data_IF_628491334972
#
_entry.id   IF_628491334972
#
_cell.length_a   1.000
_cell.length_b   1.000
_cell.length_c   1.000
_cell.angle_alpha   90.00
_cell.angle_beta   90.00
_cell.angle_gamma   90.00
#
_symmetry.space_group_name_H-M   'P 1'
#
loop_
_entity.id
_entity.type
_entity.pdbx_description
1 polymer ?
#
# COMPACT_ATOMS: atom_id res chain seq x y z
N UNK A 1 31.38 -13.85 -0.08
CA UNK A 1 30.16 -12.93 0.13
C UNK A 1 28.86 -13.67 1.06
N UNK A 2 28.92 -13.15 2.19
CA UNK A 2 28.10 -13.76 3.23
C UNK A 2 26.65 -13.51 2.91
N UNK A 3 25.77 -13.81 2.14
CA UNK A 3 24.00 -13.94 2.64
C UNK A 3 23.89 -13.53 4.25
N UNK A 4 23.35 -12.37 4.17
CA UNK A 4 22.84 -11.90 5.49
C UNK A 4 21.75 -12.81 5.18
N UNK A 5 20.76 -13.69 5.95
CA UNK A 5 19.98 -14.04 5.74
C UNK A 5 18.67 -13.76 6.66
N UNK A 6 18.20 -12.17 6.67
CA UNK A 6 17.16 -11.86 7.47
C UNK A 6 16.00 -13.00 7.22
N UNK A 7 15.97 -13.50 8.69
CA UNK A 7 14.72 -14.69 9.19
C UNK A 7 13.64 -13.48 9.00
N UNK A 8 13.26 -13.03 7.90
CA UNK A 8 11.61 -12.73 8.17
C UNK A 8 10.50 -13.79 8.97
N UNK A 9 10.45 -13.15 9.84
CA UNK A 9 9.31 -13.91 10.47
C UNK A 9 7.99 -12.88 10.51
N UNK A 10 7.13 -13.84 9.63
CA UNK A 10 6.04 -13.07 10.01
C UNK A 10 5.68 -13.09 11.43
N UNK A 11 5.79 -12.33 11.96
CA UNK A 11 5.20 -11.58 13.45
C UNK A 11 3.42 -10.96 12.91
N UNK A 12 2.65 -11.69 12.89
CA UNK A 12 1.30 -11.45 13.20
C UNK A 12 0.95 -11.27 14.65
N UNK A 13 1.96 -10.27 15.81
CA UNK A 13 1.75 -9.91 16.89
C UNK A 13 0.92 -8.37 17.07
N UNK A 14 -0.06 -9.30 17.24
CA UNK A 14 -1.22 -8.19 17.62
C UNK A 14 -0.77 -7.80 19.36
N UNK A 15 -1.22 -6.57 19.11
CA UNK A 15 -1.04 -5.97 20.56
C UNK A 15 -2.57 -6.41 21.08
N UNK A 16 -2.49 -7.31 22.11
CA UNK A 16 -3.95 -7.67 22.69
C UNK A 16 -4.58 -6.93 23.52
N UNK A 17 -3.89 -6.09 24.50
CA UNK A 17 -4.37 -4.54 24.56
C UNK A 17 -5.03 -4.13 23.56
N UNK A 18 -4.51 -3.39 22.81
CA UNK A 18 -5.11 -3.08 21.90
C UNK A 18 -6.62 -3.92 21.34
N UNK A 19 -6.41 -5.38 21.09
CA UNK A 19 -7.49 -5.78 20.36
C UNK A 19 -8.39 -5.98 21.33
N UNK A 20 -8.68 -6.35 22.67
CA UNK A 20 -9.58 -6.53 23.64
C UNK A 20 -10.34 -4.98 23.82
N UNK A 21 -9.25 -4.03 23.20
CA UNK A 21 -10.42 -2.65 23.35
C UNK A 21 -10.81 -2.30 22.21
N UNK A 22 -10.34 -2.66 20.95
CA UNK A 22 -11.45 -2.19 19.66
C UNK A 22 -12.38 -3.66 19.73
N UNK A 23 -12.35 -5.00 19.88
CA UNK A 23 -13.40 -6.09 19.97
C UNK A 23 -14.27 -5.18 21.36
N UNK A 24 -14.09 -4.80 22.52
CA UNK A 24 -15.30 -3.89 22.90
C UNK A 24 -15.83 -2.59 21.94
N UNK A 25 -15.25 -2.17 21.15
CA UNK A 25 -15.98 -0.69 20.47
C UNK A 25 -16.60 -1.55 19.21
N UNK A 26 -16.10 -2.85 18.49
CA UNK A 26 -17.05 -3.67 17.46
C UNK A 26 -18.48 -4.16 18.21
N UNK A 27 -17.65 -4.79 19.21
CA UNK A 27 -19.66 -5.17 19.78
C UNK A 27 -20.81 -3.95 20.46
N UNK A 28 -20.04 -2.65 20.87
CA UNK A 28 -20.71 -1.72 20.76
C UNK A 28 -21.49 -1.15 19.41
N UNK A 29 -20.93 -1.07 18.24
CA UNK A 29 -21.06 -1.15 17.02
C UNK A 29 -22.39 -1.75 16.59
N UNK A 30 -22.32 -2.76 16.87
CA UNK A 30 -23.22 -4.17 16.28
C UNK A 30 -24.81 -3.99 16.94
N UNK A 31 -24.74 -3.22 18.12
CA UNK A 31 -26.00 -2.90 19.37
C UNK A 31 -25.92 -2.12 18.48
N UNK A 32 -25.13 -0.77 18.27
CA UNK A 32 -26.14 0.52 17.75
C UNK A 32 -26.42 0.42 16.07
N UNK A 33 -25.96 -0.79 15.36
CA UNK A 33 -26.66 -1.23 13.82
C UNK A 33 -27.48 -1.72 14.00
N UNK A 34 -28.39 -1.76 15.53
CA UNK A 34 -29.84 -3.17 15.48
C UNK A 34 -29.15 -4.28 15.44
N UNK A 35 -28.51 -4.72 15.70
CA UNK A 35 -28.34 -6.21 15.12
C UNK A 35 -28.32 -6.66 16.50
N UNK A 36 -27.88 -8.04 16.99
CA UNK A 36 -28.05 -8.99 18.57
C UNK A 36 -26.34 -9.48 18.45
N UNK A 37 -25.70 -8.98 19.30
CA UNK A 37 -23.80 -9.51 19.19
C UNK A 37 -24.18 -11.17 19.63
N UNK A 38 -24.97 -11.45 20.61
CA UNK A 38 -24.58 -12.62 21.40
C UNK A 38 -25.63 -13.67 20.23
N UNK A 39 -26.05 -13.73 18.91
CA UNK A 39 -26.12 -14.24 18.08
C UNK A 39 -25.26 -15.44 17.85
N UNK A 40 -25.59 -16.79 17.39
CA UNK A 40 -24.12 -17.69 17.25
C UNK A 40 -23.07 -16.92 15.89
N UNK A 41 -23.42 -16.32 14.85
CA UNK A 41 -23.09 -15.79 13.57
C UNK A 41 -22.09 -14.57 14.38
N UNK A 42 -22.75 -13.82 15.39
CA UNK A 42 -21.84 -12.78 15.92
C UNK A 42 -20.87 -13.01 16.92
N UNK A 43 -20.60 -13.34 17.96
CA UNK A 43 -20.56 -14.03 19.34
C UNK A 43 -18.64 -13.68 18.80
N UNK A 44 -18.44 -13.81 17.98
CA UNK A 44 -16.74 -14.04 17.43
C UNK A 44 -16.77 -12.79 16.45
N UNK A 45 -17.65 -11.84 16.02
CA UNK A 45 -17.53 -10.71 14.65
C UNK A 45 -16.58 -9.90 15.75
N UNK A 46 -16.65 -8.94 16.98
CA UNK A 46 -16.04 -8.24 17.32
C UNK A 46 -14.59 -8.62 17.60
N UNK A 47 -13.71 -9.74 17.81
CA UNK A 47 -12.51 -10.17 17.74
C UNK A 47 -12.24 -10.16 16.62
N UNK A 48 -12.68 -11.01 15.10
CA UNK A 48 -12.39 -10.84 14.02
C UNK A 48 -12.68 -10.05 13.54
N UNK A 49 -13.02 -8.55 13.16
CA UNK A 49 -13.13 -7.51 12.80
C UNK A 49 -12.05 -6.39 13.62
N UNK A 50 -11.75 -6.89 14.55
CA UNK A 50 -10.41 -6.45 15.78
C UNK A 50 -9.30 -6.48 15.31
N UNK A 51 -8.93 -7.87 15.29
CA UNK A 51 -8.04 -8.27 13.99
C UNK A 51 -7.31 -7.93 12.65
N UNK A 52 -8.70 -8.33 11.78
CA UNK A 52 -8.75 -8.00 10.54
C UNK A 52 -7.98 -6.47 11.09
N UNK A 53 -8.99 -5.10 11.07
CA UNK A 53 -8.66 -3.86 11.06
C UNK A 53 -7.14 -3.78 11.40
N UNK A 54 -6.59 -4.40 12.72
CA UNK A 54 -4.96 -4.35 13.17
C UNK A 54 -3.89 -4.93 11.66
N UNK A 55 -4.52 -6.30 10.91
CA UNK A 55 -3.85 -6.49 9.93
C UNK A 55 -3.68 -5.46 8.97
N UNK A 56 -4.87 -4.66 8.26
CA UNK A 56 -4.60 -4.46 7.38
C UNK A 56 -4.23 -2.49 7.53
N UNK A 57 -4.30 -2.08 8.93
CA UNK A 57 -3.60 -1.05 9.18
C UNK A 57 -2.15 -1.20 9.86
N UNK A 58 -1.48 -2.53 9.74
CA UNK A 58 -0.13 -2.90 10.15
C UNK A 58 0.88 -1.73 9.64
N UNK A 59 0.60 -1.28 8.20
CA UNK A 59 1.45 -0.42 7.73
C UNK A 59 1.74 1.07 8.78
N UNK A 60 0.91 1.32 9.49
CA UNK A 60 1.81 2.12 10.53
C UNK A 60 2.63 2.36 11.72
N UNK A 61 2.98 0.79 11.47
CA UNK A 61 3.77 0.30 12.33
C UNK A 61 5.98 -0.14 11.56
N UNK A 62 5.78 0.03 10.33
CA UNK A 62 6.48 -0.16 9.53
C UNK A 62 6.84 1.35 9.28
N UNK A 63 8.63 0.99 9.21
CA UNK A 63 9.37 1.99 8.42
C UNK A 63 9.74 1.63 7.06
N UNK A 64 9.07 2.06 6.03
CA UNK A 64 9.08 2.14 4.95
C UNK A 64 10.69 2.29 3.80
N UNK A 65 11.62 3.32 4.49
CA UNK A 65 12.99 3.81 3.83
C UNK A 65 13.63 2.64 4.32
N UNK A 66 13.68 1.93 5.80
CA UNK A 66 14.14 0.57 6.25
C UNK A 66 13.79 -0.28 5.44
N UNK A 67 12.50 -0.76 5.09
CA UNK A 67 12.28 -1.92 4.10
C UNK A 67 13.33 -1.27 2.80
N UNK A 68 13.08 -0.15 2.11
CA UNK A 68 13.87 -0.38 0.92
C UNK A 68 15.49 -0.26 1.47
N UNK A 69 16.01 -0.02 2.31
CA UNK A 69 17.41 0.22 2.61
C UNK A 69 18.08 -1.22 2.83
N UNK A 70 17.09 -2.36 3.47
CA UNK A 70 17.32 -3.38 3.68
C UNK A 70 18.37 -4.09 2.17
N UNK A 71 17.85 -4.39 1.36
CA UNK A 71 18.52 -4.77 0.31
C UNK A 71 19.16 -3.95 -0.44
N UNK A 72 19.51 -3.40 -0.66
CA UNK A 72 20.46 -1.92 -1.82
C UNK A 72 21.49 -2.42 -2.22
N UNK A 73 22.17 -2.23 -3.34
CA UNK A 73 23.21 -2.81 -4.16
C UNK A 73 23.99 -1.89 -5.24
N UNK A 74 24.85 -2.09 -5.62
CA UNK A 74 25.32 -0.83 -6.30
C UNK A 74 25.81 -1.79 -7.15
N UNK A 75 24.74 -0.74 -8.35
CA UNK A 75 25.03 -1.50 -9.72
C UNK A 75 24.66 -0.51 -10.83
N UNK A 76 25.38 -0.17 -11.78
CA UNK A 76 25.50 0.59 -13.00
C UNK A 76 24.74 0.13 -14.30
N UNK A 77 23.20 -0.18 -13.47
CA UNK A 77 22.55 -0.29 -14.30
C UNK A 77 21.78 1.33 -14.35
N UNK A 78 21.33 2.05 -15.96
CA UNK A 78 21.36 3.04 -16.00
C UNK A 78 19.79 2.91 -17.31
N UNK A 79 19.11 2.20 -17.14
CA UNK A 79 17.82 1.84 -17.54
C UNK A 79 16.36 2.21 -16.46
N UNK A 80 15.25 2.21 -16.74
CA UNK A 80 14.20 2.42 -16.07
C UNK A 80 14.05 0.19 -14.96
N UNK A 81 14.04 0.42 -13.94
CA UNK A 81 13.68 -0.63 -13.08
C UNK A 81 11.95 -0.71 -13.39
N UNK A 82 11.43 -1.46 -13.80
CA UNK A 82 9.77 -1.43 -13.42
C UNK A 82 9.29 -2.84 -13.18
N UNK A 83 8.55 -2.52 -11.94
CA UNK A 83 7.41 -3.84 -11.05
C UNK A 83 6.28 -3.15 -11.49
N UNK A 84 5.65 -3.75 -12.11
CA UNK A 84 4.03 -3.10 -12.58
C UNK A 84 3.16 -4.52 -11.87
N UNK A 85 2.02 -4.36 -12.24
CA UNK A 85 0.82 -4.82 -11.40
C UNK A 85 1.24 -5.35 -9.83
N UNK A 86 1.46 -4.16 -8.99
CA UNK A 86 1.68 -5.34 -7.91
C UNK A 86 0.06 -4.86 -7.00
N UNK A 87 -0.42 -5.69 -6.54
CA UNK A 87 -1.80 -5.84 -6.36
C UNK A 87 -2.15 -5.02 -5.25
N UNK A 88 -3.23 -4.19 -4.96
CA UNK A 88 -3.03 -3.10 -3.80
C UNK A 88 -4.79 -3.25 -3.06
N UNK A 89 -4.38 -3.54 -1.23
CA UNK A 89 -5.51 -3.22 -0.97
C UNK A 89 -5.54 -2.47 0.01
N UNK A 90 -5.78 -1.21 0.02
CA UNK A 90 -6.15 -0.08 1.19
C UNK A 90 -7.24 0.23 1.58
N UNK A 91 -7.63 1.08 2.53
CA UNK A 91 -8.71 1.46 3.12
C UNK A 91 -9.02 3.36 2.97
N UNK A 92 -10.47 3.71 2.09
CA UNK A 92 -10.33 4.70 2.33
C UNK A 92 -10.68 5.40 3.62
N UNK A 93 -9.74 6.33 4.18
CA UNK A 93 -10.50 7.51 5.38
C UNK A 93 -11.02 7.70 5.70
N UNK A 94 -12.07 8.47 4.33
CA UNK A 94 -13.37 9.09 4.62
C UNK A 94 -14.36 7.75 5.29
N UNK A 95 -14.04 7.05 4.39
CA UNK A 95 -15.58 5.62 4.69
C UNK A 95 -15.01 4.66 5.56
N UNK A 96 -13.62 4.13 5.86
CA UNK A 96 -13.31 3.29 6.20
C UNK A 96 -13.83 1.64 5.38
N UNK A 97 -13.97 2.43 3.93
CA UNK A 97 -14.16 1.32 3.43
C UNK A 97 -13.23 0.80 2.49
N UNK A 98 -13.06 -0.29 1.14
CA UNK A 98 -11.68 -0.93 1.09
C UNK A 98 -11.54 -0.12 -0.27
N UNK A 99 -10.54 0.08 -0.71
CA UNK A 99 -10.20 0.18 -1.86
C UNK A 99 -9.29 -0.72 -3.07
N UNK A 100 -9.71 -1.56 -3.82
CA UNK A 100 -8.67 -2.66 -4.02
C UNK A 100 -8.40 -2.19 -5.92
N UNK A 101 -6.63 -2.55 -6.03
CA UNK A 101 -6.05 -2.16 -7.19
C UNK A 101 -5.08 -2.50 -7.67
N UNK A 102 -4.23 -2.00 -8.18
CA UNK A 102 -2.65 -1.91 -8.52
C UNK A 102 -2.34 -0.81 -8.55
N UNK A 103 -0.85 -0.83 -8.23
CA UNK A 103 0.49 -0.29 -8.42
C UNK A 103 1.81 -0.24 -9.24
N UNK A 104 2.32 0.36 -10.11
CA UNK A 104 2.99 0.34 -11.19
C UNK A 104 3.90 1.19 -10.75
N UNK A 105 5.06 0.69 -10.27
CA UNK A 105 6.47 1.40 -9.96
C UNK A 105 7.67 1.40 -10.46
N UNK A 106 7.77 2.78 -11.25
CA UNK A 106 9.33 2.40 -11.63
C UNK A 106 10.18 3.80 -11.00
N UNK A 107 11.65 3.01 -11.37
CA UNK A 107 12.64 4.64 -11.39
C UNK A 107 14.00 4.40 -12.14
N UNK A 108 14.62 4.98 -12.61
CA UNK A 108 16.14 5.00 -13.51
C UNK A 108 17.24 4.76 -12.22
N UNK A 109 17.89 4.05 -11.81
CA UNK A 109 18.71 4.29 -10.70
C UNK A 109 20.07 4.75 -11.04
N UNK A 110 20.38 5.53 -9.90
CA UNK A 110 22.00 6.44 -9.72
C UNK A 110 22.71 5.54 -9.26
N UNK A 111 23.66 4.82 -9.84
CA UNK A 111 24.53 3.29 -9.20
C UNK A 111 23.74 2.84 -7.53
N UNK A 112 22.69 2.91 -7.92
CA UNK A 112 22.08 1.75 -6.78
C UNK A 112 20.94 1.47 -6.82
N UNK A 113 20.79 -0.04 -7.02
CA UNK A 113 19.20 -0.33 -6.89
C UNK A 113 18.66 -1.35 -5.62
N UNK A 114 17.69 -1.53 -5.34
CA UNK A 114 17.10 -2.44 -4.44
C UNK A 114 16.32 -3.58 -4.63
N UNK A 115 16.32 -4.51 -4.14
CA UNK A 115 15.49 -5.66 -4.16
C UNK A 115 13.89 -5.29 -4.91
N UNK A 116 13.38 -6.19 -6.03
CA UNK A 116 12.66 -6.09 -6.60
C UNK A 116 11.30 -6.22 -5.55
N UNK A 117 11.07 -7.07 -4.47
CA UNK A 117 10.50 -7.83 -3.37
C UNK A 117 10.08 -6.31 -2.33
N UNK A 118 10.91 -5.32 -2.36
CA UNK A 118 11.09 -4.25 -1.29
C UNK A 118 10.40 -3.22 -1.90
N UNK A 119 10.12 -2.84 -3.44
CA UNK A 119 9.38 -2.19 -3.95
C UNK A 119 7.78 -2.72 -3.68
N UNK A 120 7.45 -3.86 -3.93
CA UNK A 120 5.94 -4.47 -3.74
C UNK A 120 5.90 -4.37 -2.18
N UNK A 121 6.89 -4.01 -1.13
CA UNK A 121 6.42 -4.46 0.45
C UNK A 121 6.34 -2.82 0.62
N UNK A 122 7.00 -1.79 -0.22
CA UNK A 122 6.75 -0.08 0.38
C UNK A 122 5.50 0.07 -0.15
N UNK A 123 4.58 -0.34 -1.34
CA UNK A 123 3.16 -0.32 -1.54
C UNK A 123 2.42 -0.72 -0.69
N UNK A 124 2.83 -2.41 -0.32
CA UNK A 124 1.53 -2.69 0.71
C UNK A 124 2.14 -1.59 1.95
N UNK A 125 3.09 -1.07 2.76
CA UNK A 125 3.11 -0.52 3.97
C UNK A 125 2.53 0.96 3.51
N UNK A 126 2.30 1.31 2.63
CA UNK A 126 1.82 2.46 2.36
C UNK A 126 0.09 2.18 2.04
N UNK A 127 -0.04 0.98 1.55
CA UNK A 127 -1.37 1.04 1.28
C UNK A 127 -2.25 0.24 2.30
N UNK A 128 -1.43 -0.06 3.39
CA UNK A 128 -1.91 -1.22 4.56
C UNK A 128 -2.22 0.35 6.36
N UNK A 129 -2.59 1.41 5.53
CA UNK A 129 -3.23 2.49 6.41
C UNK A 129 -4.22 2.89 5.85
N UNK A 130 -5.16 4.09 6.68
CA UNK A 130 -6.11 4.36 6.07
C UNK A 130 -5.37 5.86 5.41
N UNK A 131 -6.14 5.94 3.82
CA UNK A 131 -5.67 6.85 2.74
C UNK A 131 -6.38 7.29 2.05
N UNK A 132 -6.04 8.62 1.40
CA UNK A 132 -6.52 8.51 -0.17
C UNK A 132 -5.78 8.10 -1.17
N UNK A 133 -5.90 7.80 -2.27
CA UNK A 133 -5.71 7.01 -3.12
C UNK A 133 -4.25 8.07 -4.25
N UNK A 134 -4.54 9.71 -3.86
CA UNK A 134 -3.47 10.44 -4.65
C UNK A 134 -1.97 10.61 -3.39
N UNK A 135 -2.74 10.59 -2.07
CA UNK A 135 -1.27 10.64 -1.14
C UNK A 135 -0.65 9.80 -1.08
N UNK A 136 -1.27 8.23 -1.38
CA UNK A 136 -1.03 6.89 -1.27
C UNK A 136 0.15 7.04 -2.14
N UNK A 137 -0.19 7.23 -3.52
CA UNK A 137 0.60 8.04 -4.67
C UNK A 137 1.82 8.19 -4.11
N UNK A 138 1.64 9.85 -4.03
CA UNK A 138 2.31 10.54 -4.00
C UNK A 138 3.96 9.82 -2.43
N UNK A 139 3.16 9.36 -1.87
CA UNK A 139 3.85 8.82 -0.49
C UNK A 139 5.05 7.55 -1.08
N UNK A 140 4.76 6.73 -1.69
CA UNK A 140 5.41 5.64 -2.31
C UNK A 140 6.47 6.22 -3.41
N UNK A 141 6.02 7.31 -4.40
CA UNK A 141 6.93 7.97 -5.01
C UNK A 141 8.08 8.66 -4.00
N UNK A 142 7.98 9.63 -3.13
CA UNK A 142 8.90 9.66 -2.32
C UNK A 142 9.80 9.39 -1.10
N UNK A 143 8.79 8.34 -1.29
CA UNK A 143 9.93 7.36 0.05
C UNK A 143 10.87 6.71 -1.33
N UNK A 144 10.62 6.06 -1.90
CA UNK A 144 11.89 5.85 -3.08
C UNK A 144 12.59 6.53 -3.34
N UNK A 145 12.17 7.51 -4.07
CA UNK A 145 13.07 9.00 -4.19
C UNK A 145 14.30 9.33 -2.95
N UNK A 146 13.18 9.46 -1.79
CA UNK A 146 14.34 9.67 -0.85
C UNK A 146 15.38 8.75 -0.67
N UNK A 147 15.12 7.01 -0.38
CA UNK A 147 15.75 6.28 -0.18
C UNK A 147 16.81 5.54 -1.24
N UNK A 148 16.64 5.77 -2.25
CA UNK A 148 17.07 5.56 -3.23
C UNK A 148 18.15 6.56 -3.95
N UNK A 149 17.39 7.61 -3.82
CA UNK A 149 18.01 8.66 -5.04
C UNK A 149 18.48 8.55 -6.46
N UNK A 150 17.53 7.96 -7.17
CA UNK A 150 17.29 7.53 -8.03
C UNK A 150 17.37 9.33 -9.28
N UNK A 151 17.47 8.80 -10.59
CA UNK A 151 17.82 9.72 -11.53
C UNK A 151 15.96 10.51 -11.42
N UNK A 152 15.23 9.39 -11.05
CA UNK A 152 13.92 9.75 -11.00
C UNK A 152 12.89 8.69 -10.80
N UNK A 153 11.67 8.93 -10.35
CA UNK A 153 10.52 7.88 -10.06
C UNK A 153 9.34 8.04 -10.63
N UNK A 154 8.63 7.09 -11.39
CA UNK A 154 6.91 7.05 -11.80
C UNK A 154 6.02 6.20 -10.82
N UNK A 155 5.30 6.60 -10.33
CA UNK A 155 4.31 5.78 -9.51
C UNK A 155 2.96 5.76 -10.35
N UNK A 156 1.86 5.02 -10.44
CA UNK A 156 0.77 4.59 -11.15
C UNK A 156 0.14 4.13 -10.39
N UNK A 157 -1.35 4.40 -9.90
CA UNK A 157 -2.31 3.25 -9.21
C UNK A 157 -3.27 3.46 -10.01
N UNK A 158 -3.90 2.54 -10.11
CA UNK A 158 -5.24 2.05 -10.64
C UNK A 158 -6.47 1.62 -9.76
N UNK A 159 -7.17 1.55 -9.14
CA UNK A 159 -7.94 1.05 -7.81
C UNK A 159 -9.44 1.37 -8.10
N UNK A 160 -10.36 0.52 -7.46
CA UNK A 160 -12.13 0.81 -7.58
C UNK A 160 -12.09 0.57 -6.20
N UNK A 161 -13.31 2.26 -5.95
CA UNK A 161 -13.32 2.46 -4.89
C UNK A 161 -14.68 1.35 -4.70
N UNK A 162 -15.29 0.92 -3.31
CA UNK A 162 -16.19 0.41 -2.87
C UNK A 162 -17.09 1.55 -2.43
N UNK A 163 -16.47 2.98 -1.52
CA UNK A 163 -17.18 3.91 -1.14
C UNK A 163 -18.35 4.63 -2.06
N UNK A 164 -17.69 4.50 -3.34
CA UNK A 164 -18.37 5.04 -4.72
C UNK A 164 -19.04 3.89 -5.52
N UNK A 165 -18.94 2.72 -4.82
CA UNK A 165 -19.83 1.52 -5.91
C UNK A 165 -21.09 1.18 -5.09
N UNK A 166 -20.96 0.72 -3.59
CA UNK A 166 -21.99 0.09 -2.73
C UNK A 166 -22.99 1.36 -2.51
N UNK A 167 -22.19 2.99 -2.07
CA UNK A 167 -23.11 3.89 -1.99
C UNK A 167 -22.84 4.96 -2.27
N UNK A 168 -23.26 6.22 -2.05
CA UNK A 168 -22.99 7.62 -2.90
C UNK A 168 -23.67 7.35 -3.98
N UNK A 169 -22.03 7.49 -4.86
CA UNK A 169 -22.85 7.82 -6.69
C UNK A 169 -22.93 6.45 -7.22
N UNK A 170 -23.01 5.40 -6.53
CA UNK A 170 -23.11 4.12 -6.99
C UNK A 170 -22.96 3.72 -8.29
N UNK A 171 -21.32 4.16 -8.92
CA UNK A 171 -21.00 3.74 -9.96
C UNK A 171 -20.19 2.56 -9.86
N UNK A 172 -20.55 1.55 -10.93
CA UNK A 172 -19.99 -0.29 -10.35
C UNK A 172 -18.95 0.35 -10.88
N UNK A 173 -18.61 0.80 -12.22
CA UNK A 173 -17.50 0.14 -13.32
C UNK A 173 -16.28 1.69 -13.45
N UNK A 174 -16.87 2.16 -12.10
CA UNK A 174 -15.70 3.74 -12.50
C UNK A 174 -13.90 3.18 -11.60
N UNK A 175 -13.08 3.43 -12.50
CA UNK A 175 -11.90 3.03 -11.64
C UNK A 175 -11.09 4.29 -11.69
N UNK A 176 -10.71 4.72 -10.85
CA UNK A 176 -9.78 5.92 -10.48
C UNK A 176 -8.24 5.53 -10.87
N UNK A 177 -7.33 6.24 -11.60
CA UNK A 177 -6.34 6.48 -11.22
C UNK A 177 -5.65 7.55 -11.34
N UNK A 178 -4.39 7.62 -10.96
CA UNK A 178 -3.47 8.60 -10.19
C UNK A 178 -1.96 8.67 -10.45
N UNK A 179 -1.29 9.52 -10.85
CA UNK A 179 -0.10 9.41 -10.65
C UNK A 179 1.37 10.38 -10.34
N UNK A 180 2.11 9.78 -10.24
CA UNK A 180 3.24 11.05 -9.33
C UNK A 180 4.02 10.63 -9.64
N UNK A 181 5.45 11.54 -10.81
CA UNK A 181 6.50 11.50 -11.12
C UNK A 181 7.14 12.42 -10.84
N UNK A 182 8.47 12.18 -10.56
CA UNK A 182 9.85 12.91 -10.24
C UNK A 182 11.50 12.85 -11.31
N UNK A 183 12.11 13.60 -11.19
CA UNK A 183 13.40 13.67 -11.85
C UNK A 183 12.54 13.57 -13.58
N UNK A 184 13.29 12.38 -14.28
CA UNK A 184 13.42 12.47 -15.73
C UNK A 184 12.21 12.20 -16.29
N UNK A 185 11.35 11.58 -15.17
CA UNK A 185 9.81 11.23 -15.91
C UNK A 185 9.31 12.36 -15.76
N UNK A 186 9.61 13.40 -15.09
CA UNK A 186 8.81 14.79 -14.77
C UNK A 186 9.54 15.54 -15.78
N UNK A 187 10.22 15.73 -16.20
CA UNK A 187 11.39 16.27 -17.15
C UNK A 187 11.43 15.98 -18.50
N UNK A 188 11.46 14.90 -18.84
CA UNK A 188 11.31 14.09 -20.25
C UNK A 188 10.24 13.53 -20.86
N UNK A 189 9.60 13.99 -21.51
CA UNK A 189 7.95 13.41 -22.19
C UNK A 189 8.05 11.95 -22.63
N UNK A 190 9.76 11.94 -23.43
CA UNK A 190 9.80 10.21 -24.02
C UNK A 190 9.75 9.28 -23.23
N UNK A 191 10.64 9.33 -21.86
CA UNK A 191 11.05 8.85 -20.40
C UNK A 191 9.33 8.05 -20.02
N UNK A 192 8.91 9.23 -19.61
CA UNK A 192 7.63 9.55 -18.98
C UNK A 192 6.57 8.33 -20.04
N UNK A 193 6.86 8.47 -21.62
CA UNK A 193 5.70 7.32 -22.49
C UNK A 193 6.36 6.15 -22.65
N UNK A 194 7.63 6.10 -22.72
CA UNK A 194 8.03 4.55 -22.51
C UNK A 194 7.47 4.11 -20.90
N UNK A 195 7.54 4.72 -19.88
CA UNK A 195 7.21 3.70 -18.75
C UNK A 195 5.37 3.61 -19.34
N UNK A 196 4.33 4.73 -19.56
CA UNK A 196 3.11 4.52 -20.10
C UNK A 196 2.69 3.57 -21.04
N UNK A 197 3.36 3.09 -21.86
CA UNK A 197 3.61 2.33 -22.83
C UNK A 197 3.57 0.93 -21.94
N UNK A 198 4.50 0.38 -21.34
CA UNK A 198 4.81 -0.71 -20.30
C UNK A 198 4.20 -1.54 -19.58
N UNK A 199 3.30 -0.21 -18.90
CA UNK A 199 2.13 -0.45 -17.87
C UNK A 199 0.96 -1.01 -18.55
N UNK A 200 0.61 -0.84 -19.70
CA UNK A 200 -0.50 -0.75 -20.75
C UNK A 200 -0.96 -2.36 -20.93
#
# INVERSE_FOLDING_TARGET
>A
MEEIIVNYKREDQYNEERIEQLKYHYGEILRLLGEDPEREGLIKTPERVAKAMSFITKGYSQDPIAILQSAMFKEEYQQMVLVKDIELFSVCEHHMLPFIGKAHVAYIPNGHITGLSKIARVVECFARRLQVQERLTVQIRDCIQQALNPLGVAVVIEASHTCMQMRGVEKQRSVTSTSAFTGVFLSDPRTRDEFMQLIR
#
